data_IF_081544422052
#
_entry.id   IF_081544422052
#
_cell.length_a   1.000
_cell.length_b   1.000
_cell.length_c   1.000
_cell.angle_alpha   90.00
_cell.angle_beta   90.00
_cell.angle_gamma   90.00
#
_symmetry.space_group_name_H-M   'P 1'
#
loop_
_entity.id
_entity.type
_entity.pdbx_description
1 polymer ?
#
# COMPACT_ATOMS: atom_id res chain seq x y z
N UNK A 1 3.01 -12.93 -2.09
CA UNK A 1 3.35 -14.51 -2.06
C UNK A 1 2.16 -14.35 -3.11
N UNK A 2 1.65 -15.40 -3.46
CA UNK A 2 0.67 -16.27 -4.66
C UNK A 2 -0.85 -15.77 -3.82
N UNK A 3 -0.92 -15.65 -2.50
CA UNK A 3 -2.53 -15.24 -2.23
C UNK A 3 -2.43 -13.71 -2.24
N UNK A 4 -1.21 -12.90 -2.14
CA UNK A 4 -1.49 -11.59 -2.10
C UNK A 4 -1.22 -11.01 -3.62
N UNK A 5 -1.04 -11.84 -4.68
CA UNK A 5 -1.43 -11.68 -6.08
C UNK A 5 -2.45 -11.95 -6.38
N UNK A 6 -3.05 -12.77 -6.09
CA UNK A 6 -4.49 -13.53 -6.27
C UNK A 6 -5.48 -12.62 -6.11
N UNK A 7 -5.42 -11.52 -4.53
CA UNK A 7 -6.21 -11.14 -4.29
C UNK A 7 -6.15 -9.83 -4.89
N UNK A 8 -4.58 -9.03 -5.27
CA UNK A 8 -4.67 -7.86 -6.29
C UNK A 8 -5.04 -7.84 -7.19
N UNK A 9 -5.16 -9.07 -7.99
CA UNK A 9 -5.62 -9.43 -9.49
C UNK A 9 -6.95 -9.17 -9.32
N UNK A 10 -8.04 -9.86 -7.85
CA UNK A 10 -9.24 -9.57 -8.16
C UNK A 10 -9.50 -8.00 -8.01
N UNK A 11 -8.68 -7.38 -7.20
CA UNK A 11 -9.08 -5.98 -6.89
C UNK A 11 -9.09 -5.23 -8.32
N UNK A 12 -7.91 -5.67 -9.21
CA UNK A 12 -7.68 -4.96 -10.32
C UNK A 12 -8.40 -5.40 -11.26
N UNK A 13 -9.33 -6.64 -11.47
CA UNK A 13 -10.32 -7.13 -12.51
C UNK A 13 -11.78 -6.02 -11.77
N UNK A 14 -11.77 -5.45 -11.24
CA UNK A 14 -13.36 -4.80 -10.97
C UNK A 14 -13.05 -3.29 -10.83
N UNK A 15 -11.46 -2.92 -11.19
CA UNK A 15 -10.90 -1.65 -10.78
C UNK A 15 -11.15 -0.84 -9.62
N UNK A 16 -11.46 -1.51 -8.26
CA UNK A 16 -11.62 -1.44 -7.04
C UNK A 16 -10.09 -0.86 -6.48
N UNK A 17 -10.25 0.67 -5.64
CA UNK A 17 -9.34 1.45 -5.19
C UNK A 17 -8.90 0.39 -4.12
N UNK A 18 -7.32 0.72 -4.45
CA UNK A 18 -6.62 -0.79 -3.30
C UNK A 18 -5.41 0.32 -3.16
N UNK A 19 -5.03 0.26 -1.41
CA UNK A 19 -4.49 0.58 -0.53
C UNK A 19 -3.45 -0.73 -0.29
N UNK A 20 -2.12 -0.88 -0.10
CA UNK A 20 -1.45 -1.89 -0.18
C UNK A 20 -0.38 -1.37 1.03
N UNK A 21 -0.69 -2.15 2.13
CA UNK A 21 0.71 -1.51 3.48
C UNK A 21 1.61 -2.78 3.48
N UNK A 22 2.93 -2.29 3.49
CA UNK A 22 4.43 -2.82 3.63
C UNK A 22 4.27 -3.02 5.62
N UNK A 23 3.49 -3.97 5.67
CA UNK A 23 3.33 -4.38 7.13
C UNK A 23 4.79 -4.64 8.29
N UNK A 24 5.16 -3.98 8.87
CA UNK A 24 6.30 -4.47 9.71
C UNK A 24 7.58 -3.49 9.69
N UNK A 25 7.50 -2.31 8.89
CA UNK A 25 8.52 -1.99 7.98
C UNK A 25 9.65 -1.44 9.22
N UNK A 26 9.33 -1.53 10.67
CA UNK A 26 9.97 -1.10 11.71
C UNK A 26 11.22 -2.62 11.68
N UNK A 27 11.26 -3.58 11.16
CA UNK A 27 11.68 -4.71 11.65
C UNK A 27 13.12 -4.66 10.10
N UNK A 28 12.77 -3.63 9.28
CA UNK A 28 13.81 -3.39 7.87
C UNK A 28 14.59 -1.90 8.13
N UNK A 29 15.87 -2.96 7.59
CA UNK A 29 16.87 -1.38 7.99
C UNK A 29 16.00 -0.46 6.73
N UNK A 30 16.19 0.99 6.90
CA UNK A 30 15.77 1.96 6.08
C UNK A 30 15.91 1.78 4.27
N UNK A 31 16.87 1.46 3.95
CA UNK A 31 17.63 0.66 2.41
C UNK A 31 16.52 -0.74 2.01
N UNK A 32 16.53 -1.40 3.06
CA UNK A 32 15.79 -2.59 2.77
C UNK A 32 14.34 -2.05 2.75
N UNK A 33 13.56 -1.76 3.42
CA UNK A 33 12.31 -1.10 3.15
C UNK A 33 11.91 0.02 2.35
N UNK A 34 12.82 0.85 2.01
CA UNK A 34 12.60 1.48 0.70
C UNK A 34 13.08 0.85 -0.90
N UNK A 35 13.48 -0.11 -0.52
CA UNK A 35 14.02 -1.29 -1.81
C UNK A 35 12.83 -1.95 -2.06
N UNK A 36 12.10 -2.38 -1.02
CA UNK A 36 10.62 -3.40 -0.97
C UNK A 36 9.62 -2.43 -1.13
N UNK A 37 9.51 -1.19 -1.10
CA UNK A 37 8.36 0.01 -1.55
C UNK A 37 8.64 0.10 -2.91
N UNK A 38 10.06 0.39 -3.26
CA UNK A 38 10.46 0.97 -5.11
C UNK A 38 9.50 -0.45 -5.78
N UNK A 39 10.20 -2.02 -5.25
CA UNK A 39 9.82 -3.03 -5.79
C UNK A 39 8.56 -3.28 -6.25
N UNK A 40 7.69 -3.08 -5.25
CA UNK A 40 6.29 -2.95 -5.64
C UNK A 40 5.60 -2.17 -6.33
N UNK A 41 5.95 -0.74 -5.94
CA UNK A 41 5.48 0.38 -7.03
C UNK A 41 5.52 0.38 -8.31
N UNK A 42 6.80 -0.35 -8.92
CA UNK A 42 7.53 -0.67 -10.02
C UNK A 42 6.35 -1.44 -10.26
N UNK A 43 6.04 -2.57 -9.45
CA UNK A 43 5.05 -3.76 -10.17
C UNK A 43 3.58 -3.19 -10.25
N UNK A 44 3.03 -2.75 -9.55
CA UNK A 44 1.43 -1.81 -9.70
C UNK A 44 1.87 -0.23 -10.55
N UNK A 45 2.81 -0.41 -11.33
CA UNK A 45 2.58 1.14 -12.25
C UNK A 45 1.52 0.88 -13.28
N UNK A 46 1.08 -0.25 -13.61
CA UNK A 46 0.10 -0.55 -15.19
C UNK A 46 -1.29 0.04 -14.14
N UNK A 47 -1.22 0.31 -12.49
CA UNK A 47 -2.14 0.38 -11.97
C UNK A 47 -2.96 1.39 -10.87
N UNK A 48 -3.41 2.46 -11.17
CA UNK A 48 -3.11 4.03 -11.00
C UNK A 48 -3.74 4.20 -9.91
N UNK A 49 -4.99 3.47 -9.89
CA UNK A 49 -6.10 3.14 -8.44
C UNK A 49 -5.29 2.68 -7.37
N UNK A 50 -3.82 1.77 -7.42
CA UNK A 50 -3.54 0.58 -6.53
C UNK A 50 -2.28 1.87 -6.18
N UNK A 51 -2.16 1.74 -4.42
CA UNK A 51 -1.36 2.65 -4.38
C UNK A 51 -0.09 1.93 -2.88
N UNK A 52 0.72 1.72 -2.75
CA UNK A 52 1.75 1.31 -1.60
C UNK A 52 2.23 2.52 -1.08
N UNK A 53 2.34 1.59 0.67
CA UNK A 53 3.37 2.34 1.57
C UNK A 53 4.14 1.75 2.64
N UNK A 54 5.05 2.05 3.23
CA UNK A 54 5.72 1.67 4.16
C UNK A 54 4.50 1.43 5.31
N UNK A 55 4.49 0.45 6.35
CA UNK A 55 3.64 0.74 7.79
C UNK A 55 4.24 0.10 8.84
N UNK A 56 3.62 0.69 10.12
CA UNK A 56 4.38 -0.12 11.06
C UNK A 56 3.48 0.24 11.78
N UNK A 57 2.81 -0.28 12.57
CA UNK A 57 2.07 -0.67 14.26
C UNK A 57 2.94 -0.20 14.92
N UNK A 58 3.85 -0.47 15.10
CA UNK A 58 4.67 -0.44 16.76
C UNK A 58 5.61 0.87 16.50
N UNK A 59 5.45 1.75 15.11
CA UNK A 59 5.90 2.90 15.46
C UNK A 59 5.52 3.42 14.93
N UNK A 60 4.05 3.61 14.59
CA UNK A 60 3.04 4.24 14.36
C UNK A 60 3.39 5.35 12.98
N UNK A 61 3.92 4.29 12.00
CA UNK A 61 4.81 5.19 10.73
C UNK A 61 3.16 4.44 9.88
N UNK A 62 2.82 5.54 9.04
CA UNK A 62 2.31 5.57 7.98
C UNK A 62 0.87 6.26 7.68
N UNK A 63 0.54 6.53 8.85
CA UNK A 63 -0.90 6.72 9.95
C UNK A 63 -1.58 7.68 8.61
N UNK A 64 -0.96 8.82 8.98
CA UNK A 64 -1.39 9.60 8.32
C UNK A 64 -1.60 9.53 6.72
N UNK A 65 -1.16 9.04 6.16
CA UNK A 65 -1.21 8.79 4.67
C UNK A 65 -2.05 7.40 4.34
N UNK A 66 -2.58 6.83 5.42
CA UNK A 66 -3.74 5.52 5.26
C UNK A 66 -5.24 6.31 5.55
N UNK A 67 -5.09 6.98 6.42
CA UNK A 67 -6.14 7.64 7.13
C UNK A 67 -6.66 8.87 5.71
N UNK A 68 -5.87 9.57 5.17
CA UNK A 68 -6.01 10.52 3.77
C UNK A 68 -6.31 9.52 2.96
N UNK A 69 -6.15 8.30 2.60
CA UNK A 69 -6.88 7.87 1.25
C UNK A 69 -7.64 6.72 1.89
N UNK A 70 -8.02 6.42 3.48
CA UNK A 70 -9.11 6.06 3.53
C UNK A 70 -10.46 7.20 3.41
N UNK A 71 -10.17 9.07 4.00
CA UNK A 71 -10.88 10.00 3.77
C UNK A 71 -11.84 9.93 2.11
N UNK A 72 -10.49 10.06 1.02
CA UNK A 72 -10.88 9.58 -0.04
C UNK A 72 -11.75 8.58 -0.53
N UNK A 73 -11.71 6.99 -0.04
CA UNK A 73 -12.60 5.89 0.21
C UNK A 73 -13.89 6.40 0.45
N UNK A 74 -14.09 6.81 1.44
CA UNK A 74 -14.78 7.16 2.22
C UNK A 74 -15.80 8.67 1.46
N UNK A 75 -15.60 9.42 0.78
CA UNK A 75 -15.44 10.55 -0.14
C UNK A 75 -15.95 11.50 1.25
N UNK A 76 -14.97 11.90 2.29
CA UNK A 76 -14.97 12.67 2.99
C UNK A 76 -13.51 13.76 2.35
N UNK A 77 -14.35 15.05 2.15
CA UNK A 77 -13.00 15.91 2.13
C UNK A 77 -13.07 17.12 2.69
N UNK A 78 -12.05 17.13 3.56
CA UNK A 78 -11.59 18.24 4.36
C UNK A 78 -12.09 19.97 3.93
#
# INVERSE_FOLDING_TARGET
TKFDQMMLDWCVSINLPTQILLTKSDKLKKGAASNALLKVRRAIEPHPYVEVQLFSSLKKQGLETIWGRLNTFFGYVD
#
